data_IF_830609276420
#
_entry.id   IF_830609276420
#
_cell.length_a   1.000
_cell.length_b   1.000
_cell.length_c   1.000
_cell.angle_alpha   90.00
_cell.angle_beta   90.00
_cell.angle_gamma   90.00
#
_symmetry.space_group_name_H-M   'P 1'
#
loop_
_entity.id
_entity.type
_entity.pdbx_description
1 polymer ?
#
# COMPACT_ATOMS: atom_id res chain seq x y z
N UNK A 1 27.80 -11.26 75.51
CA UNK A 1 27.74 -9.74 75.91
C UNK A 1 29.21 -8.84 75.82
N UNK A 2 29.26 -8.63 74.47
CA UNK A 2 30.33 -8.08 73.30
C UNK A 2 30.01 -6.72 72.80
N UNK A 3 30.58 -5.62 73.40
CA UNK A 3 30.20 -3.98 72.48
C UNK A 3 31.97 -4.24 71.45
N UNK A 4 31.42 -3.04 70.55
CA UNK A 4 32.79 -2.45 70.10
C UNK A 4 32.17 -1.23 68.79
N UNK A 5 31.90 -0.15 69.19
CA UNK A 5 32.12 1.24 67.93
C UNK A 5 32.99 1.24 66.75
N UNK A 6 32.02 2.05 65.56
CA UNK A 6 32.63 3.03 64.72
C UNK A 6 32.67 2.28 63.50
N UNK A 7 32.39 3.08 62.32
CA UNK A 7 32.97 3.91 61.33
C UNK A 7 31.88 4.92 60.88
N UNK A 8 32.49 6.25 60.15
CA UNK A 8 32.14 7.13 59.57
C UNK A 8 32.19 7.09 58.06
N UNK A 9 31.49 7.11 57.72
CA UNK A 9 32.07 7.41 56.06
C UNK A 9 30.69 8.29 55.49
N UNK A 10 31.54 9.35 54.18
CA UNK A 10 30.85 11.14 53.83
C UNK A 10 29.71 10.66 52.84
N UNK A 11 28.72 11.66 53.11
CA UNK A 11 27.63 12.00 52.20
C UNK A 11 28.65 12.78 51.06
N UNK A 12 28.62 11.88 49.87
CA UNK A 12 29.13 12.19 48.16
C UNK A 12 27.89 13.07 47.89
N UNK A 13 28.08 14.43 48.09
CA UNK A 13 27.17 15.08 47.24
C UNK A 13 27.34 15.25 45.57
N UNK A 14 26.21 14.75 45.29
CA UNK A 14 26.43 14.38 43.80
C UNK A 14 25.02 15.83 43.27
N UNK A 15 26.08 16.67 42.50
CA UNK A 15 25.57 17.79 41.66
C UNK A 15 25.49 17.25 40.75
N UNK A 16 23.45 16.80 40.59
CA UNK A 16 22.52 16.61 39.35
C UNK A 16 22.77 17.91 38.68
N UNK A 17 23.40 18.02 37.55
CA UNK A 17 23.25 18.78 36.15
C UNK A 17 21.44 19.03 35.88
N UNK A 18 20.56 20.18 35.79
CA UNK A 18 19.21 19.49 35.92
C UNK A 18 19.40 20.27 34.26
N UNK A 19 19.17 19.04 33.02
CA UNK A 19 19.25 19.32 31.66
C UNK A 19 17.44 19.97 31.88
N UNK A 20 17.62 21.57 31.74
CA UNK A 20 16.29 21.56 31.26
C UNK A 20 15.73 21.41 29.52
N UNK A 21 15.32 19.95 29.26
CA UNK A 21 14.91 19.93 27.82
C UNK A 21 13.82 20.97 27.93
N UNK A 22 14.22 21.94 26.63
CA UNK A 22 13.02 22.41 26.12
C UNK A 22 11.85 22.00 25.04
N UNK A 23 10.78 21.95 25.52
CA UNK A 23 9.57 21.37 24.64
C UNK A 23 10.11 21.58 23.34
N UNK A 24 10.50 20.38 22.40
CA UNK A 24 10.67 20.20 21.15
C UNK A 24 9.43 21.24 20.34
N UNK A 25 9.40 21.91 19.50
CA UNK A 25 8.58 22.46 18.43
C UNK A 25 7.11 21.33 18.12
N UNK A 26 6.06 21.27 18.51
CA UNK A 26 5.27 19.97 17.80
C UNK A 26 4.93 20.67 16.35
N UNK A 27 6.26 20.21 16.06
CA UNK A 27 5.60 19.54 14.13
C UNK A 27 4.83 18.91 13.99
N UNK A 28 3.78 18.88 13.97
CA UNK A 28 2.50 18.20 13.70
C UNK A 28 3.32 18.21 12.36
N UNK A 29 3.83 16.99 11.76
CA UNK A 29 3.56 16.58 10.39
C UNK A 29 2.42 17.05 9.21
N UNK A 30 1.85 17.31 8.53
CA UNK A 30 0.68 17.49 7.81
C UNK A 30 0.64 15.83 6.97
N UNK A 31 0.04 15.36 8.18
CA UNK A 31 -0.14 13.73 7.57
C UNK A 31 -1.43 14.14 6.74
N UNK A 32 -1.29 14.56 5.49
CA UNK A 32 -2.05 14.31 4.59
C UNK A 32 -2.82 12.63 4.50
N UNK A 33 -4.54 12.82 4.42
CA UNK A 33 -4.80 11.26 4.56
C UNK A 33 -4.02 10.50 3.18
N UNK A 34 -4.44 9.40 3.82
CA UNK A 34 -3.69 8.52 2.67
C UNK A 34 -4.67 8.11 1.30
N UNK A 35 -4.20 8.73 0.46
CA UNK A 35 -5.16 8.91 -0.75
C UNK A 35 -6.25 7.03 -0.29
N UNK A 36 -7.57 7.94 -0.04
CA UNK A 36 -8.83 6.38 -0.06
C UNK A 36 -8.90 6.32 -1.25
N UNK A 37 -8.59 6.74 -2.59
CA UNK A 37 -8.84 6.48 -4.04
C UNK A 37 -7.14 5.92 -4.55
N UNK A 38 -7.92 4.52 -5.23
CA UNK A 38 -6.85 4.16 -6.05
C UNK A 38 -7.34 4.21 -7.52
N UNK A 39 -6.64 4.02 -8.57
CA UNK A 39 -6.99 4.30 -10.14
C UNK A 39 -6.45 2.87 -10.78
N UNK A 40 -6.49 2.31 -11.73
CA UNK A 40 -6.43 1.62 -12.44
C UNK A 40 -6.35 2.38 -14.23
N UNK A 41 -5.66 1.60 -14.82
CA UNK A 41 -6.67 1.51 -16.63
C UNK A 41 -6.14 0.28 -17.72
N UNK A 42 -7.42 0.03 -18.02
CA UNK A 42 -7.45 -1.00 -18.94
C UNK A 42 -7.92 -0.89 -19.89
N UNK A 43 -7.86 -1.61 -21.41
CA UNK A 43 -7.63 -1.47 -22.53
C UNK A 43 -7.95 -2.87 -23.63
N UNK A 44 -8.91 -2.63 -24.41
CA UNK A 44 -9.38 -3.56 -24.71
C UNK A 44 -8.51 -4.44 -25.52
N UNK A 45 -7.70 -3.81 -26.26
CA UNK A 45 -6.08 -4.12 -27.12
C UNK A 45 -4.83 -4.45 -26.28
N UNK A 46 -3.72 -4.94 -26.71
CA UNK A 46 -2.38 -5.22 -26.43
C UNK A 46 -1.99 -3.91 -26.64
N UNK A 47 -0.70 -3.43 -26.04
CA UNK A 47 0.50 -1.81 -26.50
C UNK A 47 -1.20 -0.91 -26.09
N UNK A 48 -2.23 -0.82 -25.08
CA UNK A 48 -2.90 0.28 -24.63
C UNK A 48 -3.44 0.85 -25.78
N UNK A 49 -3.77 -0.05 -26.70
CA UNK A 49 -4.93 0.08 -27.83
C UNK A 49 -5.98 -0.18 -27.68
N UNK A 50 -7.08 0.06 -28.60
CA UNK A 50 -8.48 0.25 -28.69
C UNK A 50 -9.19 1.14 -27.47
N UNK A 51 -10.39 0.73 -26.96
CA UNK A 51 -11.20 1.53 -26.20
C UNK A 51 -10.07 1.18 -24.86
N UNK A 52 -10.01 2.33 -23.56
CA UNK A 52 -9.67 1.89 -22.47
C UNK A 52 -10.89 2.84 -21.52
N UNK A 53 -10.50 1.96 -20.05
CA UNK A 53 -11.48 2.83 -19.51
C UNK A 53 -10.14 2.98 -18.07
N UNK A 54 -10.45 4.24 -17.17
CA UNK A 54 -9.68 4.26 -16.02
C UNK A 54 -10.92 4.50 -14.81
N UNK A 55 -11.01 3.35 -14.64
CA UNK A 55 -12.17 2.78 -13.09
C UNK A 55 -11.42 3.43 -12.18
N UNK A 56 -12.10 4.28 -10.66
CA UNK A 56 -11.56 4.22 -9.85
C UNK A 56 -12.57 3.41 -8.66
N UNK A 57 -11.54 3.34 -7.54
CA UNK A 57 -11.59 2.12 -6.24
C UNK A 57 -11.27 2.43 -4.99
N UNK A 58 -11.52 2.18 -3.62
CA UNK A 58 -11.22 2.59 -2.66
C UNK A 58 -9.81 1.60 -1.71
N UNK A 59 -9.19 2.36 -1.53
CA UNK A 59 -8.06 1.57 -1.13
C UNK A 59 -8.06 0.32 -0.45
N UNK A 60 -7.46 -0.74 -0.74
CA UNK A 60 -7.14 -1.87 -0.07
C UNK A 60 -8.82 -2.81 -0.30
N UNK A 61 -9.56 -2.31 -0.89
CA UNK A 61 -10.92 -2.98 -1.09
C UNK A 61 -10.85 -3.34 -2.38
N UNK A 62 -11.31 -4.62 -2.60
CA UNK A 62 -11.97 -5.17 -4.10
C UNK A 62 -12.93 -4.86 -4.63
N UNK A 63 -12.51 -4.32 -6.13
CA UNK A 63 -13.85 -3.35 -7.25
C UNK A 63 -13.59 -4.80 -8.33
N UNK A 64 -15.21 -4.90 -8.49
CA UNK A 64 -15.45 -5.51 -9.87
C UNK A 64 -15.00 -4.53 -10.85
N UNK A 65 -14.88 -5.09 -12.25
CA UNK A 65 -14.54 -4.58 -13.44
C UNK A 65 -16.23 -3.84 -13.91
N UNK A 66 -16.44 -2.78 -14.07
CA UNK A 66 -17.73 -2.57 -14.62
C UNK A 66 -18.61 -3.53 -15.85
N UNK A 67 -19.82 -3.86 -15.68
CA UNK A 67 -20.50 -4.90 -16.37
C UNK A 67 -20.08 -4.57 -18.03
N UNK A 68 -19.42 -3.24 -18.71
CA UNK A 68 -19.61 -3.84 -19.72
C UNK A 68 -18.40 -3.48 -20.36
N UNK A 69 -17.40 -3.73 -19.47
CA UNK A 69 -15.99 -4.46 -19.38
C UNK A 69 -15.40 -5.36 -18.89
N UNK A 70 -16.37 -6.43 -18.54
CA UNK A 70 -15.90 -7.44 -17.89
C UNK A 70 -15.42 -8.61 -18.95
N UNK A 71 -14.26 -8.93 -18.69
CA UNK A 71 -13.64 -10.25 -19.43
C UNK A 71 -13.01 -9.52 -20.74
N UNK A 72 -12.96 -7.85 -20.78
CA UNK A 72 -12.37 -7.23 -22.02
C UNK A 72 -10.63 -6.77 -21.89
N UNK A 73 -10.17 -7.07 -20.93
CA UNK A 73 -8.97 -6.42 -20.71
C UNK A 73 -7.61 -7.33 -21.63
N UNK A 74 -7.04 -6.60 -22.43
CA UNK A 74 -5.99 -7.33 -22.97
C UNK A 74 -4.65 -6.65 -22.93
N UNK A 75 -4.79 -5.49 -22.06
CA UNK A 75 -4.00 -4.54 -21.09
C UNK A 75 -3.68 -3.78 -19.93
N UNK A 76 -3.37 -3.78 -19.05
CA UNK A 76 -3.41 -3.01 -17.74
C UNK A 76 -2.64 -2.37 -16.92
N UNK A 77 -2.86 -1.50 -16.13
CA UNK A 77 -1.39 -1.02 -15.66
C UNK A 77 -2.63 0.11 -14.34
N UNK A 78 -2.11 -0.30 -12.41
CA UNK A 78 -2.20 0.40 -11.33
C UNK A 78 -1.60 2.11 -11.79
N UNK A 79 -2.46 2.95 -11.60
CA UNK A 79 -2.45 4.06 -11.60
C UNK A 79 -2.10 5.15 -10.42
N UNK A 80 -2.56 4.05 -9.35
CA UNK A 80 -2.32 4.69 -7.95
C UNK A 80 -1.01 5.61 -7.66
N UNK A 81 -0.57 6.68 -6.77
CA UNK A 81 0.57 7.02 -6.90
C UNK A 81 2.07 5.90 -6.16
N UNK A 82 1.64 5.28 -5.35
CA UNK A 82 2.19 4.43 -4.77
C UNK A 82 2.57 3.16 -5.50
N UNK A 83 3.57 3.33 -6.27
CA UNK A 83 4.21 2.40 -7.06
C UNK A 83 4.38 1.08 -6.99
N UNK A 84 4.97 1.19 -5.65
CA UNK A 84 5.62 -0.26 -4.43
C UNK A 84 4.22 -1.02 -4.30
N UNK A 85 3.27 -0.48 -4.27
CA UNK A 85 2.10 -1.84 -4.02
C UNK A 85 1.40 -1.62 -5.20
N UNK A 86 1.50 -2.61 -6.08
CA UNK A 86 0.81 -2.57 -6.94
C UNK A 86 -0.40 -3.54 -7.24
N UNK A 87 -1.56 -2.98 -8.12
CA UNK A 87 -2.44 -3.57 -8.49
C UNK A 87 -2.96 -5.19 -8.53
N UNK A 88 -3.43 -6.09 -7.94
CA UNK A 88 -3.84 -7.51 -7.86
C UNK A 88 -5.05 -7.57 -9.12
N UNK A 89 -5.02 -8.35 -10.15
CA UNK A 89 -6.28 -8.82 -10.93
C UNK A 89 -6.33 -10.35 -10.46
N UNK A 90 -7.99 -10.05 -11.29
CA UNK A 90 -9.04 -11.45 -10.66
C UNK A 90 -9.64 -11.83 -11.76
N UNK A 91 -9.33 -13.13 -12.42
CA UNK A 91 -10.86 -13.67 -13.02
C UNK A 91 -12.00 -13.97 -12.74
N UNK A 92 -12.36 -13.13 -11.68
CA UNK A 92 -13.72 -13.67 -10.98
C UNK A 92 -14.31 -12.54 -10.61
N UNK A 93 -15.61 -12.12 -10.18
CA UNK A 93 -15.84 -10.97 -9.53
C UNK A 93 -15.20 -10.84 -7.74
N UNK A 94 -15.46 -10.05 -7.37
CA UNK A 94 -15.29 -10.15 -5.64
C UNK A 94 -13.56 -10.48 -5.41
N UNK A 95 -12.50 -10.19 -6.43
CA UNK A 95 -11.73 -10.36 -6.03
C UNK A 95 -10.86 -12.29 -6.00
N UNK A 96 -11.93 -13.09 -6.95
CA UNK A 96 -11.74 -14.64 -6.33
C UNK A 96 -11.02 -15.20 -7.66
N UNK A 97 -10.66 -16.85 -7.71
CA UNK A 97 -9.90 -17.32 -8.99
C UNK A 97 -8.91 -16.82 -9.02
N UNK A 98 -7.73 -17.26 -9.77
CA UNK A 98 -6.64 -17.33 -10.00
C UNK A 98 -6.21 -15.66 -10.00
N UNK A 99 -5.26 -15.23 -9.65
CA UNK A 99 -4.77 -14.20 -9.67
C UNK A 99 -3.58 -13.94 -9.95
N UNK A 100 -3.54 -12.57 -10.95
CA UNK A 100 -2.04 -11.70 -11.56
C UNK A 100 -1.94 -10.51 -10.81
N UNK A 101 -0.50 -10.42 -10.38
CA UNK A 101 0.14 -9.20 -9.63
C UNK A 101 1.37 -8.60 -10.63
N UNK A 102 1.32 -8.30 -11.87
CA UNK A 102 1.89 -7.20 -12.50
C UNK A 102 1.30 -6.28 -12.21
N UNK A 103 1.85 -5.01 -12.21
CA UNK A 103 1.11 -3.78 -11.82
C UNK A 103 0.86 -3.37 -12.87
N UNK A 104 1.99 -3.47 -14.41
CA UNK A 104 1.66 -2.52 -15.93
C UNK A 104 1.67 -4.42 -16.39
N UNK A 105 1.30 -4.37 -17.37
CA UNK A 105 1.19 -5.03 -18.24
C UNK A 105 0.72 -4.60 -19.89
N UNK A 106 1.62 -4.50 -20.75
CA UNK A 106 0.89 -4.23 -22.03
C UNK A 106 0.56 -5.34 -23.04
N UNK A 107 0.82 -6.53 -22.75
CA UNK A 107 -0.28 -7.87 -23.70
C UNK A 107 -0.49 -9.05 -22.74
N UNK A 108 -1.65 -8.78 -22.05
CA UNK A 108 -1.52 -10.09 -21.07
C UNK A 108 -1.74 -11.41 -22.34
N UNK A 109 -2.07 -11.12 -23.41
CA UNK A 109 -1.63 -12.63 -24.11
C UNK A 109 -0.50 -12.93 -24.21
N UNK A 110 0.41 -12.55 -23.93
CA UNK A 110 1.93 -12.82 -23.66
C UNK A 110 2.31 -13.90 -22.49
N UNK A 111 3.53 -15.01 -22.65
CA UNK A 111 3.32 -15.86 -21.84
C UNK A 111 2.61 -17.33 -22.43
N UNK A 112 1.45 -17.14 -21.31
CA UNK A 112 0.39 -18.28 -20.93
C UNK A 112 -0.39 -18.00 -21.73
N UNK A 113 -0.87 -16.22 -21.80
CA UNK A 113 -1.82 -15.58 -22.20
C UNK A 113 -3.60 -15.78 -21.48
N UNK A 114 -3.32 -16.33 -20.50
CA UNK A 114 -4.24 -16.85 -19.45
C UNK A 114 -5.41 -15.85 -19.06
N UNK A 115 -4.79 -14.65 -19.08
CA UNK A 115 -5.38 -13.28 -18.24
C UNK A 115 -5.87 -12.52 -19.25
N UNK A 116 -5.58 -12.32 -21.04
CA UNK A 116 -6.11 -11.65 -21.74
C UNK A 116 -7.91 -12.05 -21.82
N UNK A 117 -8.58 -10.92 -21.53
CA UNK A 117 -10.13 -10.88 -21.80
C UNK A 117 -10.94 -11.77 -20.95
N UNK A 118 -9.63 -12.10 -19.43
CA UNK A 118 -10.49 -12.76 -18.30
C UNK A 118 -10.58 -11.91 -17.16
N UNK A 119 -10.19 -10.40 -16.91
CA UNK A 119 -10.08 -10.21 -15.67
C UNK A 119 -11.21 -9.37 -15.26
N UNK A 120 -12.22 -9.46 -13.84
CA UNK A 120 -13.41 -9.52 -13.44
C UNK A 120 -13.58 -8.03 -12.62
N UNK A 121 -11.92 -8.66 -11.60
CA UNK A 121 -12.10 -7.97 -10.67
C UNK A 121 -10.65 -7.78 -10.83
N UNK A 122 -10.61 -6.52 -9.69
CA UNK A 122 -9.02 -5.69 -9.07
C UNK A 122 -9.04 -5.34 -7.72
N UNK A 123 -7.57 -5.05 -7.20
CA UNK A 123 -7.41 -4.89 -5.70
C UNK A 123 -6.59 -4.13 -6.15
N UNK A 124 -6.10 -3.08 -5.67
CA UNK A 124 -5.01 -2.06 -5.35
C UNK A 124 -4.85 -1.77 -4.01
N UNK A 125 -3.79 -2.43 -3.66
CA UNK A 125 -3.46 -2.17 -1.87
C UNK A 125 -3.51 -1.16 -1.21
#
# INVERSE_FOLDING_TARGET
>A
MVSIKSIATGLLVLAASAVVAAPAPDGAADIKARQDTTRVRMCEHPYWGGECIEPTGTWAQCQNVPAGWDNRASSVKGLTANFYFGCKWFEHFNCEGRMYTNNEDANLSDGDGFFDDRISSWRCP
#
